data_IF_939404434948
#
_entry.id   IF_939404434948
#
_cell.length_a   1.000
_cell.length_b   1.000
_cell.length_c   1.000
_cell.angle_alpha   90.00
_cell.angle_beta   90.00
_cell.angle_gamma   90.00
#
_symmetry.space_group_name_H-M   'P 1'
#
loop_
_entity.id
_entity.type
_entity.pdbx_description
1 polymer ?
#
# COMPACT_ATOMS: atom_id res chain seq x y z
N UNK A 1 -38.18 -7.43 -7.76
CA UNK A 1 -36.68 -7.70 -7.98
C UNK A 1 -36.44 -6.21 -7.89
N UNK A 2 -35.55 -6.35 -7.12
CA UNK A 2 -34.77 -4.71 -6.32
C UNK A 2 -33.28 -5.36 -7.11
N UNK A 3 -33.42 -3.98 -8.48
CA UNK A 3 -32.19 -3.90 -9.14
C UNK A 3 -31.25 -2.50 -8.20
N UNK A 4 -30.42 -3.32 -7.57
CA UNK A 4 -29.37 -1.89 -7.04
C UNK A 4 -28.43 -1.54 -7.60
N UNK A 5 -29.09 -0.13 -8.28
CA UNK A 5 -28.10 0.76 -8.94
C UNK A 5 -27.39 1.10 -8.17
N UNK A 6 -26.05 0.90 -7.93
CA UNK A 6 -24.60 1.30 -7.29
C UNK A 6 -24.55 3.01 -8.18
N UNK A 7 -25.16 3.89 -7.68
CA UNK A 7 -24.77 5.37 -7.75
C UNK A 7 -23.02 5.61 -8.10
N UNK A 8 -22.58 5.73 -9.22
CA UNK A 8 -21.22 6.25 -9.08
C UNK A 8 -21.08 6.98 -8.56
N UNK A 9 -20.58 7.54 -7.74
CA UNK A 9 -20.58 9.15 -6.87
C UNK A 9 -18.88 9.33 -8.06
N UNK A 10 -19.12 10.83 -8.78
CA UNK A 10 -17.73 11.44 -8.97
C UNK A 10 -16.65 11.99 -7.68
N UNK A 11 -15.84 10.60 -7.71
CA UNK A 11 -14.84 10.52 -7.08
C UNK A 11 -14.03 12.02 -7.71
N UNK A 12 -14.25 12.97 -7.16
CA UNK A 12 -12.56 14.03 -7.27
C UNK A 12 -11.33 13.59 -6.74
N UNK A 13 -10.67 13.19 -7.77
CA UNK A 13 -9.34 13.15 -7.29
C UNK A 13 -8.46 14.26 -7.14
N UNK A 14 -8.02 14.50 -5.95
CA UNK A 14 -7.28 16.20 -5.96
C UNK A 14 -5.92 16.53 -7.04
N UNK A 15 -5.99 16.88 -7.33
CA UNK A 15 -4.49 17.44 -8.70
C UNK A 15 -3.75 17.89 -7.96
N UNK A 16 -3.13 16.81 -7.88
CA UNK A 16 -1.32 17.65 -6.95
C UNK A 16 -0.45 17.28 -7.58
N UNK A 17 0.76 17.22 -7.12
CA UNK A 17 2.08 17.64 -8.00
C UNK A 17 2.05 16.16 -8.15
N UNK A 18 1.65 15.18 -7.45
CA UNK A 18 2.09 13.84 -7.77
C UNK A 18 0.79 12.96 -8.16
N UNK A 19 -0.30 13.29 -8.53
CA UNK A 19 -1.59 12.98 -9.02
C UNK A 19 -2.47 13.63 -10.18
N UNK A 20 -2.79 13.24 -11.35
CA UNK A 20 -2.74 13.92 -13.05
C UNK A 20 -4.08 12.55 -13.01
N UNK A 21 -5.34 13.48 -13.43
CA UNK A 21 -6.54 12.50 -13.83
C UNK A 21 -6.88 11.00 -13.03
N UNK A 22 -6.41 11.69 -11.59
CA UNK A 22 -6.75 10.55 -10.44
C UNK A 22 -6.00 9.57 -10.47
N UNK A 23 -4.65 9.59 -11.26
CA UNK A 23 -3.49 8.39 -11.40
C UNK A 23 -2.36 9.20 -10.91
N UNK A 24 -1.24 8.42 -10.87
CA UNK A 24 -0.12 8.71 -10.62
C UNK A 24 0.62 9.30 -11.84
N UNK A 25 1.48 10.59 -11.38
CA UNK A 25 1.77 11.14 -12.53
C UNK A 25 3.24 10.96 -12.73
N UNK A 26 4.11 10.42 -12.11
CA UNK A 26 5.19 10.47 -12.08
C UNK A 26 5.56 8.80 -11.52
N UNK A 27 6.69 8.25 -11.96
CA UNK A 27 7.43 6.86 -12.13
C UNK A 27 7.37 6.89 -10.27
N UNK A 28 7.25 5.82 -10.10
CA UNK A 28 7.44 5.47 -8.49
C UNK A 28 8.79 4.45 -8.58
N UNK A 29 9.51 5.01 -7.44
CA UNK A 29 10.42 4.41 -7.33
C UNK A 29 10.69 3.89 -5.92
N UNK A 30 11.91 2.86 -5.80
CA UNK A 30 12.29 2.54 -4.29
C UNK A 30 12.27 3.43 -3.68
N UNK A 31 12.18 3.81 -2.77
CA UNK A 31 13.71 5.02 -1.80
C UNK A 31 14.42 4.42 -1.75
N UNK A 32 14.93 3.17 -1.09
CA UNK A 32 16.10 2.39 -0.85
C UNK A 32 17.01 2.14 -1.92
N UNK A 33 16.43 1.57 -3.27
CA UNK A 33 17.31 0.98 -3.94
C UNK A 33 16.89 1.37 -5.52
N UNK A 34 17.59 1.49 -6.48
CA UNK A 34 16.97 2.00 -8.26
C UNK A 34 16.31 1.42 -8.68
N UNK A 35 15.11 0.79 -7.90
CA UNK A 35 14.31 0.04 -8.58
C UNK A 35 13.07 0.57 -8.59
N UNK A 36 12.54 0.12 -10.30
CA UNK A 36 11.34 0.91 -10.58
C UNK A 36 10.15 0.01 -10.12
N UNK A 37 9.02 0.56 -9.42
CA UNK A 37 8.04 -0.39 -8.84
C UNK A 37 6.72 -0.16 -9.74
N UNK A 38 6.07 1.13 -10.47
CA UNK A 38 5.42 1.70 -11.59
C UNK A 38 5.48 2.54 -12.63
N UNK A 39 5.02 2.36 -13.59
CA UNK A 39 5.01 3.49 -14.62
C UNK A 39 3.98 5.01 -14.40
N UNK A 40 4.65 5.57 -15.07
CA UNK A 40 3.27 7.03 -15.35
C UNK A 40 1.96 6.29 -15.21
N UNK A 41 1.08 6.95 -15.09
CA UNK A 41 -0.61 6.69 -15.45
C UNK A 41 -1.24 5.03 -15.29
N UNK A 42 0.15 4.49 -14.55
CA UNK A 42 -0.28 2.66 -14.53
C UNK A 42 -1.40 2.73 -13.27
N UNK A 43 -1.25 3.43 -11.81
CA UNK A 43 -2.17 3.20 -10.87
C UNK A 43 -3.16 4.64 -10.24
N UNK A 44 -4.35 4.10 -9.78
CA UNK A 44 -5.31 4.90 -9.69
C UNK A 44 -4.97 5.25 -8.32
N UNK A 45 -5.36 6.76 -7.74
CA UNK A 45 -5.25 7.60 -6.59
C UNK A 45 -6.25 7.04 -5.55
N UNK A 46 -5.82 6.26 -4.21
CA UNK A 46 -7.19 5.97 -3.65
C UNK A 46 -7.28 6.52 -1.95
N UNK A 47 -7.66 6.81 -1.10
CA UNK A 47 -7.52 7.85 -0.17
C UNK A 47 -8.47 6.39 0.68
N UNK A 48 -7.70 5.34 1.45
CA UNK A 48 -8.21 4.60 2.06
C UNK A 48 -6.92 4.86 3.47
N UNK A 49 -7.73 4.60 4.71
CA UNK A 49 -6.99 4.24 5.90
C UNK A 49 -6.56 3.10 5.94
N UNK A 50 -5.50 2.85 6.41
CA UNK A 50 -4.72 1.44 6.67
C UNK A 50 -3.72 1.65 7.73
N UNK A 51 -3.51 0.78 8.71
CA UNK A 51 -2.07 0.83 9.69
C UNK A 51 -1.65 -0.01 8.95
N UNK A 52 -0.14 0.35 8.49
CA UNK A 52 0.79 -0.26 7.91
C UNK A 52 1.89 -0.17 9.22
N UNK A 53 2.56 -1.75 8.97
CA UNK A 53 3.86 -1.75 9.94
C UNK A 53 4.85 -0.85 9.64
N UNK A 54 5.63 -0.29 10.42
CA UNK A 54 6.55 0.33 9.81
C UNK A 54 7.86 -0.14 9.02
N UNK A 55 8.65 0.70 7.86
CA UNK A 55 9.53 -0.05 7.06
C UNK A 55 10.43 -0.84 7.76
N UNK A 56 11.35 0.10 8.76
CA UNK A 56 12.50 -0.25 10.37
C UNK A 56 11.54 -0.55 11.46
N UNK A 57 11.83 -1.97 12.00
CA UNK A 57 11.51 -1.86 13.00
C UNK A 57 12.36 -1.66 14.39
N UNK A 58 12.12 -1.41 15.67
CA UNK A 58 12.83 -0.72 16.27
C UNK A 58 13.64 -2.07 16.97
N UNK A 59 14.59 -2.66 16.79
CA UNK A 59 14.97 -3.66 17.62
C UNK A 59 14.92 -3.91 19.26
N UNK A 60 15.27 -2.56 19.64
CA UNK A 60 14.95 -2.74 21.42
C UNK A 60 13.18 -2.85 21.95
N UNK A 61 12.52 -2.74 20.93
CA UNK A 61 10.92 -3.64 21.30
C UNK A 61 10.56 -4.69 20.87
N UNK A 62 10.98 -5.58 20.95
CA UNK A 62 10.64 -6.78 21.02
C UNK A 62 9.78 -7.22 21.46
N UNK A 63 9.11 -7.47 20.34
CA UNK A 63 7.47 -7.90 20.13
C UNK A 63 6.54 -7.28 20.18
N UNK A 64 6.72 -5.87 19.88
CA UNK A 64 5.66 -4.91 19.56
C UNK A 64 5.90 -4.38 17.97
N UNK A 65 5.06 -5.00 17.43
CA UNK A 65 5.54 -3.93 15.19
C UNK A 65 4.64 -3.06 15.51
N UNK A 66 5.52 -1.79 15.47
CA UNK A 66 5.14 -0.64 15.13
C UNK A 66 4.73 -0.44 13.65
N UNK A 67 3.36 0.45 13.79
CA UNK A 67 2.74 0.45 12.99
C UNK A 67 2.47 2.16 12.47
N UNK A 68 2.28 2.53 11.20
CA UNK A 68 1.86 3.68 11.17
C UNK A 68 0.38 3.93 10.58
N UNK A 69 -0.56 4.73 10.81
CA UNK A 69 -1.79 4.91 9.85
C UNK A 69 -1.64 5.80 8.88
N UNK A 70 -1.74 5.31 7.46
CA UNK A 70 -1.95 5.82 6.34
C UNK A 70 -2.89 6.35 5.43
N UNK A 71 -2.96 7.26 4.74
CA UNK A 71 -4.91 7.37 3.92
C UNK A 71 -4.68 7.52 2.92
N UNK A 72 -3.33 7.98 1.91
CA UNK A 72 -3.31 8.09 0.43
C UNK A 72 -2.38 6.26 0.18
N UNK A 73 -3.16 5.91 -1.21
CA UNK A 73 -2.45 5.01 -2.11
C UNK A 73 -2.34 5.16 -3.14
N UNK A 74 -2.16 4.49 -3.87
CA UNK A 74 -1.90 3.83 -5.51
C UNK A 74 -2.66 2.80 -5.63
N UNK A 75 -3.91 2.44 -5.91
CA UNK A 75 -4.44 0.96 -6.48
C UNK A 75 -4.09 0.60 -7.98
N UNK A 76 -3.30 -0.59 -7.85
CA UNK A 76 -3.39 -1.48 -8.67
C UNK A 76 -4.35 -2.68 -8.97
N UNK A 77 -4.07 -2.41 -10.32
CA UNK A 77 -5.74 -3.25 -10.27
C UNK A 77 -5.35 -4.56 -10.49
N UNK A 78 -3.76 -4.99 -11.52
CA UNK A 78 -3.68 -6.38 -11.93
C UNK A 78 -2.40 -6.02 -11.65
N UNK A 79 -1.62 -7.41 -10.84
CA UNK A 79 -0.50 -7.67 -10.23
C UNK A 79 0.65 -7.68 -11.16
N UNK A 80 0.75 -7.99 -12.37
CA UNK A 80 1.29 -7.65 -13.65
C UNK A 80 1.46 -6.39 -13.82
N UNK A 81 1.47 -5.14 -13.67
CA UNK A 81 1.21 -4.02 -14.24
C UNK A 81 2.36 -3.51 -13.18
N UNK A 82 3.13 -3.77 -12.08
CA UNK A 82 4.24 -3.70 -11.30
C UNK A 82 5.30 -4.20 -12.60
N UNK A 83 6.36 -3.51 -12.16
CA UNK A 83 7.57 -3.81 -13.29
C UNK A 83 8.71 -4.51 -11.82
N UNK A 84 9.07 -3.86 -11.01
CA UNK A 84 9.29 -4.65 -10.10
C UNK A 84 9.09 -4.82 -8.78
N UNK A 85 8.53 -5.42 -8.19
CA UNK A 85 7.70 -5.92 -6.59
C UNK A 85 8.09 -7.27 -6.35
N UNK A 86 8.22 -7.37 -5.09
CA UNK A 86 8.42 -8.40 -4.10
C UNK A 86 7.11 -8.73 -3.23
N UNK A 87 6.49 -9.82 -3.13
CA UNK A 87 5.45 -10.16 -2.89
C UNK A 87 6.11 -11.13 -1.22
N UNK A 88 5.67 -10.96 0.09
CA UNK A 88 5.88 -11.58 0.90
C UNK A 88 5.14 -12.42 1.46
N UNK A 89 5.46 -13.81 1.84
CA UNK A 89 3.83 -15.15 1.53
C UNK A 89 3.44 -15.16 2.81
N UNK A 90 4.10 -14.49 4.00
CA UNK A 90 3.29 -14.12 5.49
C UNK A 90 3.20 -13.34 5.99
N UNK A 91 1.81 -12.36 6.39
CA UNK A 91 1.67 -11.28 7.82
C UNK A 91 2.03 -12.60 8.53
N UNK A 92 2.78 -12.78 9.16
CA UNK A 92 3.08 -13.45 10.68
C UNK A 92 2.25 -12.46 11.47
N UNK A 93 1.05 -12.65 12.01
CA UNK A 93 1.00 -11.82 13.44
C UNK A 93 1.95 -12.19 14.09
N UNK A 94 2.43 -11.25 15.21
CA UNK A 94 3.34 -11.50 16.40
C UNK A 94 2.57 -12.37 16.86
N UNK A 95 2.66 -13.98 16.42
CA UNK A 95 2.35 -14.82 17.93
C UNK A 95 3.40 -14.68 18.95
N UNK A 96 2.98 -13.97 20.06
CA UNK A 96 3.91 -14.28 21.16
C UNK A 96 4.74 -15.67 20.90
N UNK A 97 5.87 -15.29 21.30
CA UNK A 97 7.17 -16.67 21.41
C UNK A 97 6.07 -17.63 22.78
N UNK A 98 4.84 -18.55 22.60
CA UNK A 98 5.16 -19.24 23.57
C UNK A 98 6.02 -19.99 23.63
N UNK A 99 6.55 -20.27 25.02
CA UNK A 99 7.27 -21.31 25.55
C UNK A 99 7.94 -22.98 24.39
N UNK A 100 8.57 -22.76 23.80
CA UNK A 100 9.74 -23.97 24.04
C UNK A 100 11.24 -24.13 24.48
N UNK A 101 11.30 -23.84 25.89
CA UNK A 101 12.26 -24.33 26.27
C UNK A 101 12.06 -25.90 26.95
N UNK A 102 13.06 -26.76 25.69
CA UNK A 102 13.08 -28.14 26.24
C UNK A 102 15.12 -27.72 26.82
#
# INVERSE_FOLDING_TARGET
>A
MSELESVEKPVEFPETEYVEDGQNKLIIKCKYCTSKILDKKSAKYITQEKDLPLMQQDKNKEGEVQSERINQFYHVENMYTFENMGFYTYCCKPQVPKLCGL
#
